data_IF_874357034065
#
_entry.id   IF_874357034065
#
_cell.length_a   1.000
_cell.length_b   1.000
_cell.length_c   1.000
_cell.angle_alpha   90.00
_cell.angle_beta   90.00
_cell.angle_gamma   90.00
#
_symmetry.space_group_name_H-M   'P 1'
#
loop_
_entity.id
_entity.type
_entity.pdbx_description
1 polymer ?
#
# COMPACT_ATOMS: atom_id res chain seq x y z
N UNK A 1 3.09 -17.24 -37.06
CA UNK A 1 2.00 -16.60 -36.58
C UNK A 1 2.62 -16.34 -34.51
N UNK A 2 3.11 -15.18 -33.89
CA UNK A 2 3.88 -15.35 -33.34
C UNK A 2 2.84 -15.08 -32.33
N UNK A 3 3.67 -15.90 -30.90
CA UNK A 3 3.23 -16.01 -29.78
C UNK A 3 3.13 -14.95 -28.68
N UNK A 4 2.01 -14.15 -28.14
CA UNK A 4 1.67 -12.68 -27.71
C UNK A 4 2.28 -13.16 -26.18
N UNK A 5 3.28 -13.58 -25.64
CA UNK A 5 3.31 -14.04 -24.54
C UNK A 5 3.09 -12.43 -23.15
N UNK A 6 2.30 -12.15 -23.15
CA UNK A 6 2.04 -10.99 -22.08
C UNK A 6 2.61 -11.28 -21.02
N UNK A 7 3.97 -11.15 -20.61
CA UNK A 7 4.60 -10.52 -19.11
C UNK A 7 3.70 -9.91 -18.70
N UNK A 8 3.18 -10.31 -17.86
CA UNK A 8 1.83 -10.09 -16.95
C UNK A 8 2.87 -9.20 -15.94
N UNK A 9 3.18 -7.88 -15.74
CA UNK A 9 3.70 -6.45 -14.89
C UNK A 9 2.76 -7.09 -13.48
N UNK A 10 3.65 -7.59 -12.28
CA UNK A 10 2.75 -7.65 -10.98
C UNK A 10 2.22 -6.01 -10.52
N UNK A 11 0.96 -6.54 -10.71
CA UNK A 11 0.20 -5.38 -9.80
C UNK A 11 -0.05 -4.60 -8.56
N UNK A 12 0.41 -3.49 -8.39
CA UNK A 12 0.29 -2.88 -7.18
C UNK A 12 -1.27 -2.35 -6.89
N UNK A 13 -1.44 -2.01 -5.31
CA UNK A 13 -2.83 -1.28 -5.30
C UNK A 13 -2.53 0.41 -5.87
N UNK A 14 -3.59 0.87 -6.18
CA UNK A 14 -3.27 2.09 -6.78
C UNK A 14 -3.82 2.94 -5.76
N UNK A 15 -3.09 3.90 -5.78
CA UNK A 15 -3.42 5.43 -4.67
C UNK A 15 -4.39 6.48 -5.76
N UNK A 16 -5.57 6.59 -5.19
CA UNK A 16 -6.01 7.74 -5.37
C UNK A 16 -6.21 8.93 -4.23
N UNK A 17 -6.53 9.81 -4.48
CA UNK A 17 -7.12 10.54 -3.62
C UNK A 17 -7.06 10.53 -2.06
N UNK A 18 -6.44 11.33 -0.72
CA UNK A 18 -6.91 10.97 0.41
C UNK A 18 -5.28 10.44 0.89
N UNK A 19 -5.92 9.80 2.79
CA UNK A 19 -4.69 9.81 3.29
C UNK A 19 -4.75 7.95 3.67
N UNK A 20 -3.65 6.99 3.30
CA UNK A 20 -2.96 5.93 3.11
C UNK A 20 -2.45 5.55 4.36
N UNK A 21 -2.92 4.45 5.33
CA UNK A 21 -1.36 3.86 6.39
C UNK A 21 -1.39 2.63 5.37
N UNK A 22 -0.15 2.45 5.35
CA UNK A 22 0.60 1.56 4.74
C UNK A 22 1.27 0.59 6.21
N UNK A 23 0.17 -0.67 6.49
CA UNK A 23 1.17 -1.37 7.53
C UNK A 23 1.92 -2.39 6.57
N UNK A 24 3.19 -2.42 7.19
CA UNK A 24 4.40 -3.33 7.01
C UNK A 24 5.25 -3.94 7.90
N UNK A 25 6.08 -4.96 7.76
CA UNK A 25 6.50 -5.39 8.84
C UNK A 25 7.90 -4.97 8.76
N UNK A 26 8.00 -5.07 7.65
CA UNK A 26 9.61 -4.19 7.31
C UNK A 26 9.54 -2.73 6.32
N UNK A 27 9.89 -1.38 6.42
CA UNK A 27 9.49 -0.50 6.35
C UNK A 27 9.82 -0.49 4.80
N UNK A 28 10.77 -0.80 4.23
CA UNK A 28 11.70 -0.18 3.62
C UNK A 28 11.01 -0.59 1.98
N UNK A 29 11.06 -1.85 1.64
CA UNK A 29 10.93 -2.03 -0.02
C UNK A 29 9.65 -1.85 -0.25
N UNK A 30 8.19 -2.09 0.78
CA UNK A 30 6.65 -2.07 0.32
C UNK A 30 6.73 -0.64 0.03
N UNK A 31 7.18 0.29 1.07
CA UNK A 31 7.08 1.75 0.56
C UNK A 31 7.50 2.45 -0.41
N UNK A 32 8.54 1.88 -0.78
CA UNK A 32 9.63 2.58 -1.80
C UNK A 32 8.92 2.13 -3.31
N UNK A 33 8.59 0.83 -3.44
CA UNK A 33 7.77 0.30 -4.35
C UNK A 33 6.54 1.21 -4.55
N UNK A 34 5.65 1.23 -3.94
CA UNK A 34 4.50 2.09 -3.81
C UNK A 34 4.74 3.26 -4.07
N UNK A 35 5.47 4.07 -3.46
CA UNK A 35 6.19 5.52 -3.95
C UNK A 35 6.53 5.38 -5.25
N UNK A 36 7.48 4.87 -5.94
CA UNK A 36 7.95 4.87 -7.17
C UNK A 36 7.05 4.49 -8.33
N UNK A 37 6.26 3.30 -8.21
CA UNK A 37 4.80 2.87 -8.97
C UNK A 37 4.00 4.27 -9.24
N UNK A 38 3.26 5.18 -7.51
CA UNK A 38 2.33 6.46 -7.96
C UNK A 38 3.50 7.14 -8.66
N UNK A 39 4.73 7.75 -8.43
CA UNK A 39 5.39 8.76 -9.31
C UNK A 39 5.57 8.06 -10.72
N UNK A 40 5.75 7.05 -11.40
CA UNK A 40 5.52 6.70 -12.13
C UNK A 40 4.72 6.63 -13.11
N UNK A 41 3.25 6.82 -12.44
CA UNK A 41 2.03 6.69 -12.97
C UNK A 41 1.37 8.31 -12.86
N UNK A 42 1.68 9.04 -12.30
CA UNK A 42 1.38 10.80 -11.92
C UNK A 42 2.63 11.15 -12.64
N UNK A 43 2.01 12.73 -13.02
CA UNK A 43 2.67 13.85 -13.24
C UNK A 43 2.73 14.77 -11.91
N UNK A 44 4.08 15.21 -11.32
CA UNK A 44 4.22 16.06 -10.55
C UNK A 44 5.55 15.54 -9.49
N UNK A 45 5.95 16.53 -8.32
CA UNK A 45 6.79 15.86 -7.90
C UNK A 45 6.21 15.39 -6.32
N UNK A 46 6.76 14.46 -5.32
CA UNK A 46 6.65 13.61 -4.25
C UNK A 46 7.32 14.28 -3.22
N UNK A 47 6.69 14.75 -2.21
CA UNK A 47 7.14 14.96 -0.99
C UNK A 47 7.38 14.29 0.40
N UNK A 48 8.51 14.43 0.64
CA UNK A 48 9.09 13.22 1.25
C UNK A 48 9.54 13.57 2.79
N UNK A 49 8.65 13.21 3.76
CA UNK A 49 8.89 14.26 5.48
C UNK A 49 9.57 13.02 5.82
N UNK A 50 10.90 12.85 5.88
CA UNK A 50 11.70 11.85 6.95
C UNK A 50 11.73 12.20 8.29
N UNK A 51 11.90 10.47 8.98
CA UNK A 51 12.15 10.48 10.37
C UNK A 51 13.24 9.89 10.67
N UNK A 52 12.85 8.39 10.24
CA UNK A 52 14.15 7.49 10.91
C UNK A 52 15.18 6.76 9.40
N UNK A 53 15.49 7.70 8.27
CA UNK A 53 16.36 7.28 7.43
C UNK A 53 15.35 6.15 6.56
N UNK A 54 14.29 6.60 6.60
CA UNK A 54 13.45 5.70 5.38
C UNK A 54 13.68 6.24 3.89
N UNK A 55 13.77 7.85 4.08
CA UNK A 55 14.60 7.97 2.69
C UNK A 55 15.54 7.96 1.83
N UNK A 56 15.67 6.26 1.61
CA UNK A 56 17.18 6.28 1.31
C UNK A 56 17.19 5.71 -0.14
N UNK A 57 18.03 6.79 -0.89
CA UNK A 57 18.84 6.58 -2.26
C UNK A 57 19.22 5.45 -3.27
N UNK A 58 19.82 4.82 -2.32
CA UNK A 58 20.38 3.35 -2.85
C UNK A 58 19.50 2.31 -3.13
N UNK A 59 18.43 2.31 -2.23
CA UNK A 59 16.99 1.26 -2.52
C UNK A 59 16.44 2.03 -3.47
N UNK A 60 15.88 3.16 -3.72
CA UNK A 60 15.17 3.86 -4.49
C UNK A 60 15.66 3.96 -5.91
N UNK A 61 17.42 4.00 -6.01
CA UNK A 61 18.05 4.30 -7.29
C UNK A 61 17.81 2.34 -8.12
N UNK A 62 17.89 1.13 -6.40
CA UNK A 62 18.01 0.24 -7.38
C UNK A 62 16.80 -0.48 -7.70
N UNK A 63 15.59 0.11 -7.27
CA UNK A 63 13.92 0.02 -7.82
C UNK A 63 13.81 0.76 -8.90
N UNK A 64 14.03 1.80 -9.06
CA UNK A 64 13.70 2.98 -10.13
C UNK A 64 14.20 1.92 -11.75
N UNK A 65 13.52 2.43 -12.83
CA UNK A 65 14.05 1.61 -13.26
C UNK A 65 14.63 2.91 -14.50
N UNK A 66 14.46 4.11 -14.25
CA UNK A 66 15.45 5.33 -14.50
C UNK A 66 15.98 6.70 -13.12
N UNK A 67 16.83 6.96 -13.12
CA UNK A 67 17.44 7.58 -11.95
C UNK A 67 16.94 8.77 -12.13
N UNK A 68 16.54 9.55 -13.34
CA UNK A 68 15.67 10.74 -13.11
C UNK A 68 14.36 10.89 -12.77
N UNK A 69 13.80 9.83 -12.74
CA UNK A 69 12.91 9.35 -11.56
C UNK A 69 12.62 9.85 -10.12
N UNK A 70 14.00 9.77 -9.73
CA UNK A 70 14.38 10.04 -8.32
C UNK A 70 14.07 11.78 -8.54
N UNK A 71 14.29 12.58 -10.08
CA UNK A 71 14.76 13.72 -9.14
C UNK A 71 13.13 14.70 -8.86
N UNK A 72 12.14 13.95 -9.49
CA UNK A 72 10.86 14.36 -8.52
C UNK A 72 10.58 14.43 -7.10
N UNK A 73 11.16 13.51 -6.27
CA UNK A 73 11.35 12.89 -4.75
C UNK A 73 12.08 14.27 -3.62
N UNK A 74 11.24 15.09 -3.12
CA UNK A 74 11.78 16.06 -2.51
C UNK A 74 11.71 15.80 -0.87
N UNK A 75 12.59 15.39 -0.34
CA UNK A 75 13.12 15.10 0.61
C UNK A 75 13.43 16.26 2.00
N UNK A 76 12.52 16.36 3.25
CA UNK A 76 13.56 16.79 3.96
C UNK A 76 12.80 16.17 5.42
N UNK A 77 14.20 16.43 6.06
CA UNK A 77 14.95 15.39 7.02
C UNK A 77 14.27 16.11 8.68
N UNK A 78 13.35 15.36 9.51
CA UNK A 78 13.60 15.81 10.93
C UNK A 78 14.43 14.92 11.56
N UNK A 79 14.50 15.40 12.60
CA UNK A 79 15.47 14.83 13.98
C UNK A 79 14.78 14.59 14.91
N UNK A 80 13.87 15.36 15.45
CA UNK A 80 13.01 15.51 16.37
C UNK A 80 11.51 15.50 16.15
N UNK A 81 11.00 15.59 17.26
CA UNK A 81 9.40 15.79 17.08
C UNK A 81 9.10 17.47 16.97
N UNK A 82 9.63 18.62 17.00
CA UNK A 82 9.76 19.61 16.62
C UNK A 82 10.12 19.99 15.49
N UNK A 83 11.08 18.95 14.75
CA UNK A 83 11.70 19.81 13.60
C UNK A 83 10.60 18.95 12.44
N UNK A 84 9.70 17.84 13.10
CA UNK A 84 9.15 17.19 11.84
C UNK A 84 7.76 17.79 11.43
N UNK A 85 7.08 18.48 12.86
CA UNK A 85 6.47 19.08 13.19
C UNK A 85 6.48 20.53 12.48
N UNK A 86 7.34 21.10 12.65
CA UNK A 86 7.97 22.67 10.96
C UNK A 86 7.72 22.03 10.02
N UNK A 87 8.14 20.78 9.77
CA UNK A 87 8.48 20.31 8.79
C UNK A 87 7.05 20.50 7.48
N UNK A 88 6.07 20.10 8.85
CA UNK A 88 4.67 19.49 8.20
C UNK A 88 4.33 20.71 8.28
N UNK A 89 4.36 21.64 8.87
CA UNK A 89 3.69 23.20 8.47
C UNK A 89 4.35 24.01 7.62
N UNK A 90 5.64 23.74 7.19
CA UNK A 90 6.20 24.23 6.16
C UNK A 90 5.41 23.27 4.51
N UNK A 91 5.79 22.37 4.49
CA UNK A 91 4.61 21.77 3.69
C UNK A 91 3.33 22.13 3.29
N UNK A 92 2.84 22.55 3.57
CA UNK A 92 1.49 22.60 3.93
C UNK A 92 1.74 24.04 3.02
N UNK A 93 2.82 25.25 3.26
CA UNK A 93 2.81 26.46 2.61
C UNK A 93 3.32 26.14 0.88
N UNK A 94 4.04 25.26 0.64
CA UNK A 94 4.91 24.45 -0.44
C UNK A 94 4.32 23.75 -1.38
N UNK A 95 3.54 23.08 -0.71
CA UNK A 95 2.69 22.00 -1.50
C UNK A 95 1.87 22.95 -2.45
N UNK A 96 1.51 22.49 -3.99
CA UNK A 96 0.17 23.25 -4.96
C UNK A 96 -0.52 22.02 -5.40
N UNK A 97 -1.07 22.24 -6.26
CA UNK A 97 -1.80 21.00 -7.37
C UNK A 97 -1.07 20.54 -8.15
N UNK A 98 0.01 20.71 -8.60
CA UNK A 98 1.38 19.94 -9.14
C UNK A 98 1.92 18.61 -8.62
N UNK A 99 1.85 18.60 -7.18
CA UNK A 99 1.80 17.62 -6.35
C UNK A 99 1.47 16.55 -6.30
N UNK A 100 2.11 14.93 -6.73
CA UNK A 100 1.44 14.03 -6.75
C UNK A 100 1.32 13.06 -5.52
N UNK A 101 2.16 13.40 -4.44
CA UNK A 101 2.23 12.34 -3.37
C UNK A 101 2.77 13.19 -2.13
N UNK A 102 2.70 12.74 -1.21
CA UNK A 102 3.21 13.00 0.30
C UNK A 102 3.64 11.70 1.03
N UNK A 103 4.81 11.48 1.56
CA UNK A 103 4.92 10.49 2.03
C UNK A 103 5.79 10.82 3.50
N UNK A 104 5.05 9.95 4.95
CA UNK A 104 5.73 10.49 5.93
C UNK A 104 5.53 8.92 6.40
N UNK A 105 6.77 8.39 6.45
CA UNK A 105 7.41 6.80 6.96
C UNK A 105 7.26 7.47 8.77
N UNK A 106 7.04 6.32 9.47
CA UNK A 106 7.06 6.41 11.05
C UNK A 106 6.66 7.78 11.31
N UNK A 107 5.20 7.90 11.00
CA UNK A 107 4.77 9.44 11.54
C UNK A 107 4.90 9.56 12.55
N UNK A 108 4.33 8.83 13.65
CA UNK A 108 4.38 8.79 15.35
C UNK A 108 5.85 8.63 15.90
N UNK A 109 7.19 8.13 15.04
CA UNK A 109 7.95 7.35 15.83
C UNK A 109 8.87 9.06 16.44
N UNK A 110 9.13 10.04 16.12
CA UNK A 110 9.55 11.22 17.13
C UNK A 110 8.33 11.87 17.69
N UNK A 111 7.56 11.58 18.18
CA UNK A 111 7.04 11.98 18.97
C UNK A 111 6.52 10.78 20.22
N UNK A 112 6.53 9.79 20.12
CA UNK A 112 7.33 8.56 21.42
C UNK A 112 8.39 8.90 21.49
N UNK A 113 9.63 9.17 21.04
CA UNK A 113 10.78 9.60 21.32
C UNK A 113 10.98 10.54 22.74
N UNK A 114 12.03 10.01 23.45
CA UNK A 114 12.02 10.64 25.15
C UNK A 114 12.57 12.45 24.41
N UNK A 115 11.61 13.16 25.35
CA UNK A 115 12.13 14.68 25.02
C UNK A 115 10.93 15.42 24.95
N UNK A 116 9.43 15.14 25.17
CA UNK A 116 8.71 15.98 25.04
C UNK A 116 7.54 15.08 26.27
N UNK A 117 6.57 16.19 26.87
CA UNK A 117 5.47 15.83 27.85
C UNK A 117 4.71 14.77 27.57
N UNK A 118 4.09 13.84 28.21
CA UNK A 118 2.82 13.28 27.06
C UNK A 118 1.61 14.06 26.24
N UNK A 119 0.75 14.64 26.95
CA UNK A 119 -0.07 15.65 26.32
C UNK A 119 0.54 16.06 25.05
N UNK A 120 1.99 16.63 25.13
CA UNK A 120 2.42 17.59 24.43
C UNK A 120 2.55 16.11 22.56
N UNK A 121 3.09 15.20 23.36
CA UNK A 121 3.34 14.59 21.83
C UNK A 121 2.29 14.00 21.63
N UNK A 122 1.02 13.61 21.40
CA UNK A 122 0.19 13.01 20.97
C UNK A 122 -0.42 14.47 20.52
N UNK A 123 -1.09 15.35 20.91
CA UNK A 123 -1.53 16.52 20.39
C UNK A 123 -0.43 17.25 19.27
N UNK A 124 0.96 17.19 18.94
CA UNK A 124 1.47 17.42 18.19
C UNK A 124 1.27 16.39 16.87
N UNK A 125 1.27 15.11 17.09
CA UNK A 125 0.88 14.44 16.11
C UNK A 125 -0.36 14.68 16.00
N UNK A 126 -1.40 14.15 16.23
CA UNK A 126 -2.40 14.79 16.16
C UNK A 126 -2.92 16.29 14.96
N UNK A 127 -1.76 17.47 15.39
CA UNK A 127 -1.83 18.15 14.76
C UNK A 127 -1.01 18.04 13.39
N UNK A 128 0.01 17.46 13.06
CA UNK A 128 0.79 17.27 12.31
C UNK A 128 -0.33 16.48 11.19
N UNK A 129 -1.14 15.10 11.61
CA UNK A 129 -1.91 14.47 10.84
C UNK A 129 -3.41 14.96 9.98
N UNK A 130 -3.81 16.56 11.33
CA UNK A 130 -4.50 17.06 10.52
C UNK A 130 -4.18 17.96 9.16
N UNK A 131 -3.12 18.27 9.54
CA UNK A 131 -2.37 19.45 8.55
C UNK A 131 -2.16 18.33 7.12
N UNK A 132 -1.74 17.41 7.15
CA UNK A 132 -1.75 16.43 6.14
C UNK A 132 -2.79 16.22 5.33
N UNK A 133 -3.76 15.68 6.15
CA UNK A 133 -5.06 15.53 5.60
C UNK A 133 -6.10 16.81 4.97
N UNK A 134 -5.52 18.41 5.77
CA UNK A 134 -6.04 19.25 5.17
C UNK A 134 -5.80 19.19 3.36
N UNK A 135 -4.28 19.14 3.24
CA UNK A 135 -3.37 19.27 2.57
C UNK A 135 -3.69 18.10 1.30
N UNK A 136 -4.03 17.25 1.82
CA UNK A 136 -4.88 16.09 0.79
C UNK A 136 -5.89 16.26 0.15
N UNK A 137 -6.72 17.13 0.55
CA UNK A 137 -8.02 17.07 0.54
C UNK A 137 -8.34 18.69 -0.05
N UNK A 138 -6.73 19.40 0.05
CA UNK A 138 -7.00 20.76 -0.67
C UNK A 138 -6.65 20.67 -2.18
N UNK A 139 -5.57 20.02 -2.63
CA UNK A 139 -5.24 19.65 -3.69
C UNK A 139 -5.52 18.21 -4.40
N UNK A 140 -6.33 17.40 -3.70
CA UNK A 140 -6.75 16.33 -4.19
C UNK A 140 -5.50 15.21 -4.57
N UNK A 141 -4.95 15.25 -3.58
CA UNK A 141 -3.65 14.02 -3.41
C UNK A 141 -3.27 13.01 -2.76
N UNK A 142 -2.58 12.09 -3.07
CA UNK A 142 -2.35 11.03 -2.11
C UNK A 142 -1.01 11.02 -0.85
N UNK A 143 -1.51 10.71 0.51
CA UNK A 143 -1.12 10.89 1.60
C UNK A 143 -0.34 9.83 2.02
N UNK A 144 0.51 8.75 1.95
CA UNK A 144 1.44 7.50 2.06
C UNK A 144 1.72 7.86 3.81
N UNK A 145 0.88 7.20 4.72
CA UNK A 145 1.64 7.25 6.32
C UNK A 145 2.17 5.80 6.87
N UNK A 146 2.88 5.57 7.28
CA UNK A 146 3.32 4.70 8.31
C UNK A 146 3.73 4.58 9.65
N UNK A 147 3.12 3.66 10.75
CA UNK A 147 3.74 3.95 12.08
C UNK A 147 4.34 2.94 12.13
N UNK A 148 5.04 3.02 13.56
CA UNK A 148 6.04 2.37 13.96
C UNK A 148 5.93 1.44 14.37
N UNK A 149 4.32 1.39 15.36
CA UNK A 149 4.18 0.15 15.78
C UNK A 149 2.04 0.54 16.02
N UNK A 150 1.37 -0.73 16.20
CA UNK A 150 0.22 -0.43 16.35
C UNK A 150 -0.14 -0.62 18.17
N UNK A 151 -0.54 0.98 18.64
CA UNK A 151 -1.05 0.77 19.85
C UNK A 151 -1.94 1.98 20.05
N UNK A 152 -2.09 2.25 21.59
CA UNK A 152 -3.43 3.72 21.82
C UNK A 152 -2.73 4.89 21.51
N UNK A 153 -1.54 4.71 21.19
CA UNK A 153 -0.39 6.15 20.83
C UNK A 153 -0.73 6.70 19.09
N UNK A 154 -0.47 5.47 18.69
CA UNK A 154 -0.65 5.25 17.11
C UNK A 154 -2.49 5.39 16.56
N UNK A 155 -3.61 5.60 17.43
CA UNK A 155 -5.11 5.15 16.92
C UNK A 155 -5.05 6.62 16.30
N UNK A 156 -4.76 7.66 16.63
CA UNK A 156 -5.22 8.85 15.45
C UNK A 156 -3.76 8.69 14.30
N UNK A 157 -3.25 7.97 14.27
CA UNK A 157 -2.69 7.94 12.38
C UNK A 157 -3.98 6.57 11.85
N UNK A 158 -4.10 6.05 12.49
CA UNK A 158 -5.19 4.77 11.94
C UNK A 158 -6.73 5.31 11.46
N UNK A 159 -7.11 6.31 12.45
CA UNK A 159 -8.58 7.15 12.04
C UNK A 159 -8.22 7.99 11.29
N UNK A 160 -6.96 9.02 10.91
CA UNK A 160 -6.65 9.94 10.07
C UNK A 160 -6.39 9.26 8.16
N UNK A 161 -6.29 7.96 8.73
CA UNK A 161 -6.12 6.95 7.22
C UNK A 161 -7.51 6.93 6.81
N UNK A 162 -7.97 7.57 5.54
CA UNK A 162 -9.42 6.62 4.49
C UNK A 162 -9.10 5.11 4.15
N UNK A 163 -8.13 5.03 3.75
CA UNK A 163 -7.89 3.46 3.18
C UNK A 163 -6.57 3.01 4.46
N UNK A 164 -6.64 1.71 4.44
CA UNK A 164 -5.51 0.96 4.98
C UNK A 164 -4.78 -0.03 3.75
N UNK A 165 -3.59 -0.17 3.35
CA UNK A 165 -2.69 -1.23 2.83
C UNK A 165 -1.85 -2.18 3.60
N UNK A 166 -2.37 -3.31 3.63
CA UNK A 166 -1.38 -4.05 5.05
C UNK A 166 -0.60 -4.64 3.48
N UNK A 167 1.06 -4.81 4.29
CA UNK A 167 2.04 -5.44 3.46
C UNK A 167 2.57 -6.75 4.26
N UNK A 168 2.61 -8.06 4.00
CA UNK A 168 2.94 -9.04 4.72
C UNK A 168 4.07 -9.50 3.56
N UNK A 169 5.43 -10.04 3.93
CA UNK A 169 6.66 -10.29 3.57
C UNK A 169 6.07 -11.91 3.43
N UNK A 170 6.23 -12.51 2.30
CA UNK A 170 5.86 -14.04 2.25
C UNK A 170 7.36 -14.35 1.32
N UNK A 171 7.45 -15.73 1.35
CA UNK A 171 8.39 -16.35 0.63
C UNK A 171 8.68 -15.92 -0.69
N UNK A 172 7.61 -15.26 -1.60
CA UNK A 172 7.93 -15.07 -2.78
C UNK A 172 7.77 -13.91 -2.78
N UNK A 173 7.50 -12.58 -1.52
CA UNK A 173 7.92 -11.26 -2.07
C UNK A 173 6.90 -10.51 -1.45
N UNK A 174 6.51 -9.51 -1.42
CA UNK A 174 5.24 -8.37 -0.59
C UNK A 174 4.07 -9.12 -1.14
N UNK A 175 3.14 -9.15 0.18
CA UNK A 175 2.07 -9.50 -0.47
C UNK A 175 1.02 -8.36 0.16
N UNK A 176 0.36 -7.60 -0.75
CA UNK A 176 -0.94 -6.24 -0.76
C UNK A 176 -2.05 -6.83 -0.26
N UNK A 177 -2.68 -5.92 0.67
CA UNK A 177 -4.13 -5.91 0.77
C UNK A 177 -4.50 -4.95 1.47
N UNK A 178 -5.51 -4.27 0.43
CA UNK A 178 -6.53 -3.34 0.71
C UNK A 178 -8.05 -3.44 0.42
N UNK A 179 -8.77 -2.78 0.78
CA UNK A 179 -10.42 -2.73 0.77
C UNK A 179 -10.70 -3.22 -0.88
N UNK A 180 -9.71 -3.69 -1.66
CA UNK A 180 -10.67 -3.58 -3.13
C UNK A 180 -9.02 -4.28 -4.21
N UNK A 181 -8.24 -4.52 -3.64
CA UNK A 181 -6.90 -5.06 -4.14
C UNK A 181 -6.09 -6.33 -3.00
N UNK A 182 -5.74 -7.46 -3.65
CA UNK A 182 -5.14 -7.73 -3.06
C UNK A 182 -4.14 -8.85 -3.85
N UNK A 183 -2.87 -8.77 -3.71
CA UNK A 183 -1.83 -9.23 -4.68
C UNK A 183 -1.82 -10.81 -4.23
N UNK A 184 -1.84 -11.41 -5.65
CA UNK A 184 -2.65 -12.46 -5.90
C UNK A 184 -1.57 -13.36 -6.62
N UNK A 185 -0.64 -12.59 -7.34
CA UNK A 185 0.35 -13.50 -8.35
C UNK A 185 1.49 -12.60 -8.19
N UNK A 186 2.34 -13.66 -8.19
CA UNK A 186 3.93 -13.51 -8.46
C UNK A 186 4.62 -14.08 -9.64
N UNK A 187 5.15 -12.53 -10.56
CA UNK A 187 5.78 -13.28 -11.62
C UNK A 187 6.91 -13.87 -11.38
N UNK A 188 7.55 -15.16 -12.21
CA UNK A 188 9.36 -15.34 -11.71
C UNK A 188 9.69 -15.42 -12.96
N UNK A 189 9.44 -14.24 -14.16
CA UNK A 189 10.69 -13.96 -15.05
C UNK A 189 9.90 -15.50 -16.22
N UNK A 190 10.71 -15.23 -17.31
CA UNK A 190 10.30 -16.10 -18.09
C UNK A 190 8.76 -16.98 -18.74
N UNK A 191 7.98 -16.13 -18.39
CA UNK A 191 6.55 -16.86 -18.67
C UNK A 191 5.96 -17.42 -17.44
N UNK A 192 6.94 -17.73 -16.38
CA UNK A 192 6.25 -18.98 -14.96
C UNK A 192 5.89 -17.81 -14.14
N UNK A 193 4.19 -18.15 -13.79
CA UNK A 193 3.74 -17.86 -12.89
C UNK A 193 3.89 -18.65 -11.36
N UNK A 194 4.33 -18.08 -10.53
CA UNK A 194 4.32 -18.73 -9.21
C UNK A 194 3.27 -17.48 -7.94
N UNK A 195 1.60 -18.25 -8.84
CA UNK A 195 1.19 -18.44 -7.39
C UNK A 195 0.75 -19.56 -6.73
N UNK A 196 0.60 -19.09 -5.52
CA UNK A 196 0.63 -20.86 -4.10
C UNK A 196 -0.20 -21.42 -4.88
N UNK A 197 0.32 -22.64 -5.15
CA UNK A 197 -0.64 -23.60 -6.38
C UNK A 197 -1.82 -23.81 -6.42
N UNK A 198 -2.45 -23.66 -5.21
CA UNK A 198 -3.41 -24.21 -4.44
C UNK A 198 -4.83 -23.54 -5.17
N UNK A 199 -4.51 -22.65 -5.45
CA UNK A 199 -5.88 -21.59 -5.51
C UNK A 199 -6.81 -21.70 -6.16
N UNK A 200 -7.00 -21.56 -8.11
CA UNK A 200 -7.35 -21.29 -8.83
C UNK A 200 -7.93 -22.89 -9.72
N UNK A 201 -6.64 -23.91 -9.50
CA UNK A 201 -7.38 -25.11 -10.11
C UNK A 201 -8.42 -25.65 -9.68
N UNK A 202 -9.04 -25.37 -8.23
CA UNK A 202 -9.64 -25.58 -7.16
C UNK A 202 -11.20 -25.05 -7.96
N UNK A 203 -11.27 -23.50 -7.82
CA UNK A 203 -12.31 -22.72 -8.33
C UNK A 203 -12.93 -22.96 -9.84
N UNK A 204 -12.33 -23.11 -10.18
CA UNK A 204 -13.29 -23.65 -12.06
C UNK A 204 -13.74 -25.26 -11.81
N UNK A 205 -12.77 -26.26 -10.77
CA UNK A 205 -13.21 -27.50 -11.30
C UNK A 205 -14.01 -27.53 -10.37
N UNK A 206 -14.88 -26.51 -9.00
CA UNK A 206 -15.88 -26.71 -7.85
C UNK A 206 -16.57 -25.77 -8.68
N UNK A 207 -17.20 -25.19 -10.02
CA UNK A 207 -18.09 -24.58 -10.57
C UNK A 207 -18.27 -25.12 -11.31
N UNK A 208 -17.97 -26.50 -12.56
CA UNK A 208 -18.26 -26.80 -13.44
C UNK A 208 -19.51 -27.75 -13.15
N UNK A 209 -19.84 -28.52 -12.12
CA UNK A 209 -21.44 -29.11 -11.89
C UNK A 209 -22.45 -28.39 -11.96
N UNK A 210 -22.46 -26.93 -10.95
CA UNK A 210 -23.13 -25.73 -10.65
C UNK A 210 -23.30 -25.61 -12.10
N UNK A 211 -22.73 -25.32 -13.07
CA UNK A 211 -23.39 -24.91 -14.81
C UNK A 211 -23.68 -26.34 -15.16
N UNK A 212 -23.72 -27.09 -15.11
CA UNK A 212 -24.47 -28.50 -15.61
C UNK A 212 -25.73 -28.85 -14.78
N UNK A 213 -26.04 -28.47 -13.37
CA UNK A 213 -27.10 -28.99 -13.02
C UNK A 213 -28.74 -27.65 -13.24
N UNK A 214 -27.67 -26.10 -13.82
CA UNK A 214 -28.52 -25.17 -14.22
C UNK A 214 -29.28 -25.40 -15.64
N UNK A 215 -28.94 -26.32 -16.57
CA UNK A 215 -29.18 -27.00 -17.69
C UNK A 215 -30.51 -28.22 -17.63
N UNK A 216 -30.78 -29.12 -17.01
CA UNK A 216 -31.31 -29.96 -16.55
C UNK A 216 -32.67 -29.81 -15.60
N UNK A 217 -33.79 -29.76 -16.03
CA UNK A 217 -34.94 -30.25 -15.88
C UNK A 217 -36.23 -30.12 -16.23
N UNK A 218 -36.81 -31.15 -16.49
CA UNK A 218 -37.34 -32.21 -15.81
C UNK A 218 -37.53 -33.34 -16.93
N UNK A 219 -37.43 -34.88 -16.94
CA UNK A 219 -38.40 -36.01 -15.74
C UNK A 219 -37.90 -37.10 -15.48
N UNK A 220 -38.46 -37.73 -14.81
CA UNK A 220 -38.10 -39.47 -13.73
C UNK A 220 -38.17 -40.20 -14.49
N UNK A 221 -36.99 -41.48 -13.93
CA UNK A 221 -37.32 -42.83 -14.22
C UNK A 221 -37.35 -43.34 -12.79
N UNK A 222 -38.35 -43.28 -12.08
CA UNK A 222 -38.35 -44.37 -10.42
C UNK A 222 -37.73 -45.73 -11.33
N UNK A 223 -37.07 -46.59 -10.30
CA UNK A 223 -37.78 -47.42 -9.19
C UNK A 223 -36.60 -48.57 -9.34
N UNK A 224 -36.15 -49.07 -8.63
CA UNK A 224 -36.77 -49.06 -6.78
C UNK A 224 -35.04 -49.57 -5.95
N UNK A 225 -35.37 -49.05 -4.61
CA UNK A 225 -34.37 -49.62 -3.53
C UNK A 225 -34.40 -51.46 -3.38
N UNK A 226 -33.28 -51.68 -2.70
CA UNK A 226 -33.11 -52.89 -2.02
C UNK A 226 -31.89 -53.84 -2.19
N UNK A 227 -31.06 -53.86 -1.13
CA UNK A 227 -30.85 -54.16 0.20
C UNK A 227 -30.73 -55.56 0.86
N UNK A 228 -29.44 -55.42 0.81
CA UNK A 228 -28.73 -56.54 1.87
C UNK A 228 -28.40 -57.61 1.23
N UNK A 229 -27.16 -58.79 0.92
CA UNK A 229 -26.44 -58.56 2.35
C UNK A 229 -24.61 -58.68 2.47
#
# INVERSE_FOLDING_TARGET
>A
MESNRSNRIPELPSLSDGVYLLEIESVRGPLHTLVLDHILTTRGPAYWIDTHGHATTQPLARLAPDPHVLDRICVARGFTAFQHYALTETLSTVVNSTASLIVCPAIDGLYRADGLREDDRQAMLVRALAMLSAVAREYDLSVMLTRTREDTFSEPVANAAGDLIKCEQTRLGPRFYSGGFETLVYPLGNGQLQTTLAFWMRILEARQPVYDAAQVGPQSSEVPANGSY
#
